data_IF_891894229931
#
_entry.id   IF_891894229931
#
_cell.length_a   1.000
_cell.length_b   1.000
_cell.length_c   1.000
_cell.angle_alpha   90.00
_cell.angle_beta   90.00
_cell.angle_gamma   90.00
#
_symmetry.space_group_name_H-M   'P 1'
#
loop_
_entity.id
_entity.type
_entity.pdbx_description
1 polymer ?
#
# COMPACT_ATOMS: atom_id res chain seq x y z
N UNK A 1 19.30 9.25 -9.77
CA UNK A 1 20.54 9.19 -8.48
C UNK A 1 21.90 9.19 -9.24
N UNK A 2 22.40 10.00 -8.36
CA UNK A 2 23.99 10.11 -8.48
C UNK A 2 24.70 9.16 -6.95
N UNK A 3 25.35 8.42 -6.98
CA UNK A 3 25.69 7.90 -6.27
C UNK A 3 27.62 7.91 -5.88
N UNK A 4 27.90 7.87 -4.56
CA UNK A 4 29.50 8.11 -4.39
C UNK A 4 29.89 7.24 -3.46
N UNK A 5 30.69 6.06 -3.58
CA UNK A 5 30.99 4.90 -2.60
C UNK A 5 29.08 4.10 -2.20
N UNK A 6 29.18 4.36 -0.74
CA UNK A 6 28.16 4.01 0.03
C UNK A 6 26.68 4.89 -0.13
N UNK A 7 26.98 6.38 -0.14
CA UNK A 7 25.90 7.19 -0.05
C UNK A 7 25.56 7.67 -1.94
N UNK A 8 24.12 8.21 -1.69
CA UNK A 8 23.04 9.04 -2.84
C UNK A 8 23.68 10.37 -2.32
N UNK A 9 24.49 10.88 -3.15
CA UNK A 9 24.81 12.78 -3.47
C UNK A 9 23.68 13.77 -3.95
N UNK A 10 23.14 12.56 -4.71
CA UNK A 10 22.14 13.50 -5.58
C UNK A 10 21.11 12.89 -5.82
N UNK A 11 19.60 13.58 -6.17
CA UNK A 11 18.46 13.27 -6.93
C UNK A 11 18.70 13.87 -7.85
N UNK A 12 18.21 13.06 -9.34
CA UNK A 12 17.97 13.91 -10.34
C UNK A 12 16.23 13.28 -10.83
N UNK A 13 15.80 14.46 -10.54
CA UNK A 13 14.58 14.84 -11.20
C UNK A 13 14.20 15.61 -12.86
N UNK A 14 12.71 15.32 -12.93
CA UNK A 14 12.16 16.37 -14.62
C UNK A 14 12.39 17.64 -13.82
N UNK A 15 12.20 18.00 -12.63
CA UNK A 15 11.92 19.61 -12.33
C UNK A 15 13.73 20.41 -11.83
N UNK A 16 14.56 18.84 -11.87
CA UNK A 16 16.19 19.63 -10.92
C UNK A 16 16.95 18.77 -10.28
N UNK A 17 18.14 19.07 -9.94
CA UNK A 17 19.05 18.35 -9.40
C UNK A 17 18.93 18.82 -7.88
N UNK A 18 19.05 17.85 -6.91
CA UNK A 18 18.76 18.18 -5.40
C UNK A 18 20.38 17.17 -4.82
N UNK A 19 20.76 18.14 -3.79
CA UNK A 19 21.86 17.67 -2.92
C UNK A 19 20.89 17.16 -1.98
N UNK A 20 21.23 16.24 -0.99
CA UNK A 20 20.48 16.05 0.44
C UNK A 20 21.56 15.31 0.86
N UNK A 21 21.61 15.41 2.91
CA UNK A 21 22.09 14.53 3.36
C UNK A 21 22.04 13.18 3.42
N UNK A 22 20.05 13.47 3.40
CA UNK A 22 19.57 11.99 3.36
C UNK A 22 18.50 11.85 2.54
N UNK A 23 18.67 10.58 1.88
CA UNK A 23 17.46 10.67 1.07
C UNK A 23 16.15 9.58 1.95
N UNK A 24 15.03 9.48 1.83
CA UNK A 24 14.10 8.50 2.18
C UNK A 24 13.14 8.26 1.28
N UNK A 25 13.23 6.86 0.34
CA UNK A 25 12.17 6.22 -0.65
C UNK A 25 10.87 6.25 -0.03
N UNK A 26 9.78 7.58 0.33
CA UNK A 26 8.60 7.05 -0.07
C UNK A 26 7.41 7.13 -1.01
N UNK A 27 8.12 6.32 -1.79
CA UNK A 27 7.62 6.27 -3.47
C UNK A 27 6.67 5.13 -3.91
N UNK A 28 6.00 4.57 -2.49
CA UNK A 28 4.62 4.16 -2.48
C UNK A 28 4.74 2.68 -3.47
N UNK A 29 3.93 2.27 -4.33
CA UNK A 29 3.77 1.29 -4.92
C UNK A 29 4.98 1.46 -6.26
N UNK A 30 5.96 2.86 -6.85
CA UNK A 30 6.87 2.52 -7.25
C UNK A 30 8.01 2.56 -6.83
N UNK A 31 8.04 1.73 -5.62
CA UNK A 31 9.46 1.74 -4.96
C UNK A 31 10.29 0.62 -5.59
N UNK A 32 9.76 -0.28 -5.93
CA UNK A 32 10.53 -1.18 -6.81
C UNK A 32 11.43 -0.86 -8.05
N UNK A 33 10.40 -0.22 -8.92
CA UNK A 33 11.30 0.70 -10.30
C UNK A 33 12.16 1.93 -9.81
N UNK A 34 11.79 2.35 -8.47
CA UNK A 34 13.17 3.62 -8.29
C UNK A 34 14.06 2.99 -7.31
N UNK A 35 14.24 1.72 -6.91
CA UNK A 35 14.82 0.89 -6.15
C UNK A 35 15.93 0.12 -7.10
N UNK A 36 15.31 -0.27 -8.28
CA UNK A 36 15.80 -0.41 -8.95
C UNK A 36 16.77 0.45 -9.78
N UNK A 37 16.79 1.54 -9.52
CA UNK A 37 17.47 2.70 -10.34
C UNK A 37 18.87 3.06 -9.60
N UNK A 38 18.89 1.83 -8.09
CA UNK A 38 19.97 2.10 -7.31
C UNK A 38 20.40 0.70 -6.87
N UNK A 39 20.00 -0.11 -7.89
CA UNK A 39 20.29 -1.49 -8.12
C UNK A 39 20.09 -2.41 -6.53
N UNK A 40 18.79 -2.03 -6.03
CA UNK A 40 18.13 -2.16 -4.37
C UNK A 40 17.17 -2.98 -4.79
N UNK A 41 16.66 -4.25 -3.88
CA UNK A 41 15.40 -5.11 -4.45
C UNK A 41 14.77 -4.71 -2.96
N UNK A 42 13.62 -3.89 -3.44
CA UNK A 42 12.36 -3.44 -2.29
C UNK A 42 11.51 -4.69 -2.21
N UNK A 43 11.54 -5.21 -1.07
CA UNK A 43 10.44 -6.35 -0.99
C UNK A 43 8.92 -5.77 -0.88
N UNK A 44 8.69 -4.99 -1.75
CA UNK A 44 7.19 -4.75 -1.86
C UNK A 44 6.61 -4.81 -3.17
N UNK A 45 5.46 -5.06 -3.45
CA UNK A 45 4.73 -5.12 -4.72
C UNK A 45 3.05 -4.03 -4.63
N UNK A 46 3.11 -3.98 -5.67
CA UNK A 46 1.60 -3.22 -5.60
C UNK A 46 0.40 -4.15 -5.71
N UNK A 47 -0.62 -4.23 -5.71
CA UNK A 47 -1.83 -5.38 -5.53
C UNK A 47 -3.19 -4.49 -5.84
N UNK A 48 -3.46 -4.99 -6.66
CA UNK A 48 -5.50 -4.42 -7.30
C UNK A 48 -6.39 -4.85 -5.60
N UNK A 49 -6.69 -3.56 -5.65
CA UNK A 49 -7.81 -3.46 -4.62
C UNK A 49 -8.61 -3.08 -4.98
N UNK A 50 -9.67 -3.56 -4.72
CA UNK A 50 -11.40 -2.70 -5.04
C UNK A 50 -11.99 -2.62 -3.69
N UNK A 51 -13.22 -1.86 -4.19
CA UNK A 51 -14.13 -1.43 -2.89
C UNK A 51 -15.34 -0.74 -4.09
N UNK A 52 -16.66 -1.35 -3.57
CA UNK A 52 -17.79 -0.31 -4.10
C UNK A 52 -18.35 0.93 -2.70
N UNK A 53 -18.80 1.61 -3.32
CA UNK A 53 -19.73 2.77 -2.93
C UNK A 53 -20.82 2.82 -3.15
N UNK A 54 -22.07 2.31 -2.39
CA UNK A 54 -23.54 1.46 -2.26
C UNK A 54 -24.23 2.71 -2.56
N UNK A 55 -25.16 2.86 -3.50
CA UNK A 55 -26.47 4.02 -3.43
C UNK A 55 -26.78 4.42 -1.97
N UNK A 56 -27.59 5.31 -1.24
CA UNK A 56 -28.00 5.67 -0.55
C UNK A 56 -29.10 4.55 0.11
N UNK A 57 -28.74 3.92 1.25
CA UNK A 57 -29.43 3.10 2.23
C UNK A 57 -30.44 3.97 2.64
N UNK A 58 -31.16 5.30 2.55
CA UNK A 58 -32.70 5.91 3.37
C UNK A 58 -32.24 6.14 4.56
N UNK A 59 -31.05 5.69 5.61
CA UNK A 59 -30.84 5.96 6.81
C UNK A 59 -29.14 7.31 7.05
N UNK A 60 -29.47 7.66 8.09
CA UNK A 60 -28.54 8.63 8.48
C UNK A 60 -27.70 7.56 9.24
N UNK A 61 -26.82 7.31 8.83
CA UNK A 61 -25.76 6.06 8.81
C UNK A 61 -24.17 6.36 9.19
N UNK A 62 -24.33 7.98 9.36
CA UNK A 62 -22.79 8.62 9.10
C UNK A 62 -21.92 8.63 10.41
N UNK A 63 -22.79 7.96 11.91
CA UNK A 63 -22.53 8.17 13.03
C UNK A 63 -22.15 6.68 13.39
N UNK A 64 -21.84 5.46 12.64
CA UNK A 64 -22.04 4.48 12.84
C UNK A 64 -20.09 4.04 12.46
N UNK A 65 -19.81 3.19 13.69
CA UNK A 65 -18.18 3.04 13.30
C UNK A 65 -17.62 2.10 12.28
N UNK A 66 -16.59 2.21 11.86
CA UNK A 66 -15.98 1.26 10.62
C UNK A 66 -16.03 -0.11 11.06
N UNK A 67 -16.52 -0.92 10.52
CA UNK A 67 -16.25 -2.47 10.71
C UNK A 67 -15.90 -2.97 9.80
N UNK A 68 -15.30 -3.98 10.71
CA UNK A 68 -14.29 -5.24 9.98
C UNK A 68 -15.00 -6.48 10.28
N UNK A 69 -15.02 -7.40 9.05
CA UNK A 69 -15.29 -8.84 9.79
C UNK A 69 -13.81 -9.82 8.79
N UNK A 70 -12.92 -10.36 9.26
CA UNK A 70 -11.90 -10.77 9.09
C UNK A 70 -12.01 -12.55 8.90
N UNK A 71 -13.31 -12.93 9.39
CA UNK A 71 -13.48 -14.52 8.99
C UNK A 71 -14.05 -14.45 7.67
N UNK A 72 -15.05 -13.25 7.09
CA UNK A 72 -15.81 -12.59 5.61
C UNK A 72 -14.91 -11.71 4.98
N UNK A 73 -13.94 -11.70 5.38
CA UNK A 73 -12.58 -10.55 4.54
C UNK A 73 -13.41 -9.19 4.16
N UNK A 74 -14.47 -9.10 4.91
CA UNK A 74 -15.03 -7.80 4.51
C UNK A 74 -14.86 -6.80 5.40
N UNK A 75 -14.95 -5.50 4.92
CA UNK A 75 -15.08 -3.98 5.40
C UNK A 75 -16.43 -3.45 5.44
N UNK A 76 -16.64 -2.16 6.00
CA UNK A 76 -17.66 -1.36 5.74
C UNK A 76 -17.28 -0.33 6.31
N UNK A 77 -17.77 1.20 5.69
CA UNK A 77 -17.25 2.58 6.60
C UNK A 77 -19.13 2.89 5.83
N UNK A 78 -19.52 4.03 6.88
CA UNK A 78 -20.21 5.15 6.27
C UNK A 78 -19.48 6.17 5.58
N UNK A 79 -20.05 6.55 4.39
CA UNK A 79 -19.98 7.50 3.87
C UNK A 79 -21.33 8.65 3.77
N UNK A 80 -20.90 9.82 3.52
CA UNK A 80 -21.67 10.79 2.99
C UNK A 80 -23.03 10.12 2.37
N UNK A 81 -24.46 11.43 2.68
CA UNK A 81 -25.38 11.05 2.45
C UNK A 81 -25.81 9.43 2.07
N UNK A 82 -25.57 8.87 3.29
CA UNK A 82 -26.61 7.78 3.98
C UNK A 82 -25.91 6.28 3.26
N UNK A 83 -24.69 6.77 2.64
CA UNK A 83 -24.09 5.30 1.67
C UNK A 83 -22.86 4.62 2.21
N UNK A 84 -22.60 3.65 1.58
CA UNK A 84 -21.73 2.67 2.43
C UNK A 84 -20.95 2.30 1.71
N UNK A 85 -19.56 2.54 2.40
CA UNK A 85 -18.02 1.99 1.67
C UNK A 85 -18.03 0.49 1.97
N UNK A 86 -17.90 -0.31 0.93
CA UNK A 86 -17.68 -1.67 1.06
C UNK A 86 -17.02 -2.22 0.43
N UNK A 87 -15.66 -2.93 1.00
CA UNK A 87 -14.15 -3.82 0.25
C UNK A 87 -14.03 -4.89 1.33
N UNK A 88 -12.84 -5.57 0.62
CA UNK A 88 -12.78 -6.41 1.17
C UNK A 88 -10.89 -7.33 0.92
N UNK A 89 -11.00 -8.56 1.25
CA UNK A 89 -9.66 -9.02 0.59
C UNK A 89 -9.78 -10.16 0.07
N UNK A 90 -10.55 -9.89 -1.25
CA UNK A 90 -10.96 -11.41 -1.83
C UNK A 90 -9.96 -12.42 -2.48
N UNK A 91 -9.94 -13.32 -2.74
CA UNK A 91 -9.42 -14.48 -3.47
C UNK A 91 -8.65 -14.26 -4.50
N UNK A 92 -7.76 -14.29 -5.13
CA UNK A 92 -7.76 -14.41 -6.87
C UNK A 92 -7.27 -12.52 -7.11
N UNK A 93 -6.74 -12.25 -6.21
CA UNK A 93 -5.61 -10.91 -6.01
C UNK A 93 -4.98 -10.64 -7.08
N UNK A 94 -4.66 -9.44 -8.18
CA UNK A 94 -3.94 -9.57 -9.18
C UNK A 94 -2.98 -8.21 -8.83
N UNK A 95 -1.38 -9.14 -8.69
CA UNK A 95 -0.28 -7.81 -8.72
C UNK A 95 -0.06 -7.28 -10.21
N UNK A 96 -0.43 -5.88 -9.82
CA UNK A 96 0.01 -4.64 -10.41
C UNK A 96 1.20 -4.39 -11.02
N UNK A 97 1.59 -4.38 -12.41
CA UNK A 97 2.87 -3.71 -12.56
C UNK A 97 3.40 -4.50 -12.47
N UNK A 98 3.41 -5.74 -13.30
CA UNK A 98 4.33 -7.08 -13.81
C UNK A 98 4.19 -7.09 -15.12
N UNK A 99 5.51 -7.11 -16.14
CA UNK A 99 7.06 -6.98 -15.30
C UNK A 99 6.65 -5.50 -14.18
N UNK A 100 6.20 -4.58 -14.94
CA UNK A 100 6.48 -3.31 -14.50
C UNK A 100 5.14 -2.66 -14.27
N UNK A 101 4.91 -1.19 -13.67
CA UNK A 101 4.27 -0.90 -13.74
C UNK A 101 3.90 0.32 -15.13
N UNK A 102 2.92 0.37 -15.61
CA UNK A 102 2.44 1.39 -16.99
C UNK A 102 2.81 2.67 -16.62
N UNK A 103 3.85 2.95 -18.06
CA UNK A 103 3.63 4.56 -17.66
C UNK A 103 3.39 5.04 -18.98
N UNK A 104 2.42 6.20 -18.68
CA UNK A 104 2.28 7.18 -17.38
C UNK A 104 1.22 6.38 -16.43
N UNK A 105 1.11 5.68 -15.53
CA UNK A 105 -0.07 5.77 -14.17
C UNK A 105 0.15 6.69 -13.40
N UNK A 106 -0.71 7.61 -13.36
CA UNK A 106 -1.02 9.30 -12.79
C UNK A 106 -2.35 9.46 -12.78
N UNK A 107 -2.82 9.51 -11.08
CA UNK A 107 -4.23 9.50 -10.76
C UNK A 107 -5.45 9.18 -11.94
N UNK A 108 -5.13 7.78 -12.15
CA UNK A 108 -5.65 6.89 -12.98
C UNK A 108 -6.51 5.53 -11.18
N UNK A 109 -7.28 5.19 -12.31
CA UNK A 109 -7.92 3.80 -11.60
C UNK A 109 -7.79 2.83 -12.58
N UNK A 110 -7.65 1.64 -11.91
CA UNK A 110 -7.69 0.56 -12.80
C UNK A 110 -9.13 -0.24 -13.38
N UNK A 111 -9.75 -0.73 -14.75
CA UNK A 111 -11.04 -1.22 -14.78
C UNK A 111 -11.54 -1.61 -13.54
N UNK A 112 -12.76 -1.45 -13.42
CA UNK A 112 -13.76 -2.19 -12.62
C UNK A 112 -13.15 -3.93 -12.72
N UNK A 113 -13.43 -4.67 -11.89
CA UNK A 113 -13.85 -6.43 -11.71
C UNK A 113 -15.05 -7.04 -10.86
N UNK A 114 -16.01 -6.71 -11.33
CA UNK A 114 -17.33 -7.22 -10.73
C UNK A 114 -16.90 -8.55 -10.24
N UNK A 115 -16.75 -9.44 -11.34
CA UNK A 115 -16.77 -10.76 -11.01
C UNK A 115 -15.83 -11.44 -10.29
N UNK A 116 -14.35 -10.73 -9.93
CA UNK A 116 -13.91 -10.62 -8.70
C UNK A 116 -14.37 -10.59 -7.17
N UNK A 117 -15.70 -9.11 -7.19
CA UNK A 117 -15.69 -8.69 -6.61
C UNK A 117 -16.67 -9.55 -6.13
N UNK A 118 -17.83 -9.94 -6.86
CA UNK A 118 -19.18 -10.33 -6.46
C UNK A 118 -19.02 -11.45 -5.35
N UNK A 119 -18.35 -12.10 -5.22
CA UNK A 119 -18.55 -13.38 -4.37
C UNK A 119 -17.76 -12.66 -2.42
N UNK A 120 -17.48 -11.62 -2.46
CA UNK A 120 -17.06 -10.52 -1.73
C UNK A 120 -18.45 -9.96 -1.26
N UNK A 121 -19.04 -9.15 -2.36
CA UNK A 121 -20.76 -8.77 -2.12
C UNK A 121 -21.41 -9.55 -1.29
N UNK A 122 -21.58 -10.71 -2.03
CA UNK A 122 -22.80 -11.73 -1.06
C UNK A 122 -21.59 -11.92 0.44
N UNK A 123 -20.76 -12.33 0.49
CA UNK A 123 -20.33 -12.21 2.11
C UNK A 123 -20.46 -11.32 3.02
N UNK A 124 -20.75 -9.58 2.26
CA UNK A 124 -20.97 -8.46 2.70
C UNK A 124 -22.83 -8.80 2.95
N UNK A 125 -23.61 -9.40 2.34
CA UNK A 125 -24.62 -9.24 2.20
C UNK A 125 -24.72 -10.11 3.83
N UNK A 126 -24.54 -10.83 3.71
CA UNK A 126 -24.72 -11.78 5.24
C UNK A 126 -24.59 -11.02 6.09
N UNK A 127 -23.88 -9.92 6.28
CA UNK A 127 -23.61 -9.13 7.73
C UNK A 127 -24.43 -8.05 7.64
N UNK A 128 -24.45 -7.80 6.60
CA UNK A 128 -25.31 -6.12 6.08
C UNK A 128 -26.04 -6.42 5.17
N UNK A 129 -27.28 -7.08 5.62
CA UNK A 129 -28.48 -7.37 4.70
C UNK A 129 -28.74 -6.42 3.62
N UNK A 130 -28.95 -5.16 4.02
CA UNK A 130 -29.49 -3.68 3.40
C UNK A 130 -28.76 -3.93 1.76
N UNK A 131 -27.28 -4.63 2.07
CA UNK A 131 -26.42 -4.64 0.37
C UNK A 131 -27.15 -5.17 -0.25
N UNK A 132 -28.42 -6.21 -0.06
CA UNK A 132 -28.98 -6.81 -1.15
C UNK A 132 -30.37 -5.81 -1.74
N UNK A 133 -29.87 -4.77 -1.00
CA UNK A 133 -31.53 -3.93 -1.40
C UNK A 133 -31.18 -2.39 -2.25
N UNK A 134 -29.70 -2.32 -2.06
CA UNK A 134 -28.95 -0.97 -2.14
C UNK A 134 -28.16 -1.41 -3.79
N UNK A 135 -28.54 -0.46 -4.57
CA UNK A 135 -27.53 -0.41 -6.01
C UNK A 135 -26.18 0.03 -5.49
N UNK A 136 -25.53 -0.26 -6.68
CA UNK A 136 -23.75 0.41 -6.79
C UNK A 136 -23.54 1.64 -7.02
N UNK A 137 -23.18 2.30 -6.49
CA UNK A 137 -23.46 3.97 -7.05
C UNK A 137 -22.06 4.30 -7.77
N UNK A 138 -20.80 3.13 -7.21
CA UNK A 138 -19.56 3.35 -8.15
C UNK A 138 -18.28 1.94 -7.42
N UNK A 139 -17.45 1.57 -8.90
CA UNK A 139 -16.30 0.68 -7.57
C UNK A 139 -15.57 1.46 -7.94
N UNK A 140 -14.53 1.20 -6.98
CA UNK A 140 -13.16 1.69 -6.98
C UNK A 140 -12.35 0.86 -7.11
N UNK A 141 -11.28 0.12 -8.11
CA UNK A 141 -10.17 -0.49 -7.99
C UNK A 141 -9.18 0.28 -8.38
N UNK A 142 -7.75 0.11 -7.47
CA UNK A 142 -6.83 0.55 -7.66
C UNK A 142 -5.55 -0.36 -6.87
N UNK A 143 -4.25 0.30 -7.33
CA UNK A 143 -3.14 -0.60 -6.85
C UNK A 143 -2.92 0.38 -5.60
N UNK A 144 -2.49 -1.01 -4.46
CA UNK A 144 -2.30 -0.91 -3.39
C UNK A 144 -1.17 -1.16 -2.96
N UNK A 145 -0.01 -0.71 -2.49
CA UNK A 145 1.37 -1.73 -2.10
C UNK A 145 1.45 -2.37 -0.91
N UNK A 146 2.09 -3.55 -0.89
CA UNK A 146 2.26 -4.91 0.10
C UNK A 146 3.55 -4.94 0.01
N UNK A 147 4.04 -5.39 1.11
CA UNK A 147 5.01 -6.13 1.23
C UNK A 147 5.26 -7.17 1.11
N UNK A 148 6.27 -8.07 1.80
CA UNK A 148 6.28 -9.46 1.60
C UNK A 148 5.94 -9.69 2.73
N UNK A 149 5.28 -9.63 4.36
CA UNK A 149 4.55 -9.69 5.12
C UNK A 149 3.60 -8.86 5.40
N UNK A 150 3.21 -7.97 4.91
CA UNK A 150 1.99 -7.32 4.81
C UNK A 150 2.23 -6.27 5.79
N UNK A 151 3.43 -5.92 6.27
CA UNK A 151 3.46 -5.03 7.41
C UNK A 151 4.72 -3.93 6.38
N UNK A 152 4.60 -2.24 7.09
CA UNK A 152 5.35 -1.75 6.38
C UNK A 152 7.30 -1.96 6.26
N UNK A 153 7.75 -1.47 4.98
CA UNK A 153 9.20 -1.55 5.27
C UNK A 153 10.16 0.01 5.94
N UNK A 154 10.38 0.35 6.40
CA UNK A 154 11.01 1.42 7.33
C UNK A 154 12.57 1.13 7.45
N UNK A 155 13.28 2.52 7.22
CA UNK A 155 14.63 1.89 8.44
C UNK A 155 15.47 2.15 6.93
N UNK A 156 16.47 2.31 7.65
CA UNK A 156 18.53 2.15 6.98
C UNK A 156 18.29 1.55 5.67
N UNK A 157 18.57 1.87 4.50
CA UNK A 157 19.24 0.70 3.19
C UNK A 157 20.30 0.06 3.49
N UNK A 158 20.37 -1.36 3.81
CA UNK A 158 21.84 -2.16 3.66
C UNK A 158 22.49 -1.63 2.37
N UNK A 159 23.65 -1.08 2.68
CA UNK A 159 24.82 -1.16 1.70
C UNK A 159 24.94 0.72 1.26
N UNK A 160 23.84 1.74 1.87
CA UNK A 160 23.76 3.07 1.77
C UNK A 160 23.98 3.33 3.42
N UNK A 161 24.66 4.77 3.54
CA UNK A 161 24.98 5.25 4.62
C UNK A 161 23.76 6.24 5.09
N UNK A 162 22.89 6.62 3.95
CA UNK A 162 22.09 7.91 4.08
C UNK A 162 21.20 7.64 3.58
N UNK A 163 20.65 6.48 2.76
CA UNK A 163 19.66 5.42 2.55
C UNK A 163 18.44 5.23 2.87
N UNK A 164 17.22 5.63 3.32
CA UNK A 164 15.96 5.21 4.26
C UNK A 164 15.08 5.00 3.44
N UNK A 165 14.06 3.50 3.76
CA UNK A 165 12.95 2.86 2.98
C UNK A 165 11.79 3.68 3.93
N UNK A 166 10.79 3.89 3.26
CA UNK A 166 9.97 3.97 3.91
C UNK A 166 8.49 3.79 2.83
N UNK A 167 8.22 2.80 2.71
CA UNK A 167 7.22 2.20 1.55
C UNK A 167 6.59 1.00 2.30
N UNK A 168 5.53 0.28 1.57
CA UNK A 168 5.04 -0.90 1.75
C UNK A 168 3.17 -0.23 2.39
N UNK A 169 3.42 0.59 2.11
CA UNK A 169 1.71 1.33 3.42
C UNK A 169 0.83 0.93 2.64
N UNK A 170 0.01 -0.07 3.07
CA UNK A 170 -1.59 -0.38 2.59
C UNK A 170 -2.36 0.42 2.97
N UNK A 171 -2.05 0.70 4.12
CA UNK A 171 -2.87 1.52 5.22
C UNK A 171 -2.14 3.05 5.34
N UNK A 172 -1.42 3.65 4.27
CA UNK A 172 -0.73 4.85 4.54
C UNK A 172 -1.10 6.43 5.27
N UNK A 173 -2.44 6.42 4.64
CA UNK A 173 -3.33 7.22 5.26
C UNK A 173 -3.40 7.38 7.05
N UNK A 174 -3.69 6.40 7.36
CA UNK A 174 -3.88 6.02 9.04
C UNK A 174 -2.34 6.00 9.83
N UNK A 175 -1.94 5.49 8.92
CA UNK A 175 0.14 5.15 9.25
C UNK A 175 0.90 6.24 9.55
N UNK A 176 0.59 7.28 8.51
CA UNK A 176 1.61 8.24 7.67
C UNK A 176 2.14 9.09 8.76
N UNK A 177 1.13 9.31 9.70
CA UNK A 177 1.45 10.58 10.62
C UNK A 177 2.38 9.64 11.60
N UNK A 178 2.44 8.55 11.90
CA UNK A 178 3.34 7.66 12.87
C UNK A 178 4.09 7.49 13.14
N UNK A 179 4.17 7.32 11.35
CA UNK A 179 5.33 6.38 10.45
C UNK A 179 6.19 7.95 10.38
N UNK A 180 6.03 8.88 9.90
CA UNK A 180 6.42 10.42 9.44
C UNK A 180 7.15 10.56 10.87
N UNK A 181 6.78 10.90 11.66
CA UNK A 181 7.38 10.88 13.42
C UNK A 181 8.74 9.98 13.54
N UNK A 182 8.57 8.98 13.73
CA UNK A 182 9.09 7.41 13.77
C UNK A 182 10.57 7.58 12.87
N UNK A 183 10.23 7.94 11.55
CA UNK A 183 11.19 8.51 10.44
C UNK A 183 11.89 10.21 11.16
N UNK A 184 11.14 10.78 11.51
CA UNK A 184 12.33 11.90 11.37
C UNK A 184 13.33 11.86 12.84
N UNK A 185 12.46 11.21 13.74
CA UNK A 185 13.06 11.11 15.00
C UNK A 185 14.44 9.98 14.72
N UNK A 186 14.68 8.79 13.77
CA UNK A 186 15.13 7.94 13.22
C UNK A 186 16.60 8.79 12.92
N UNK A 187 16.13 9.97 11.42
CA UNK A 187 16.90 11.14 10.73
C UNK A 187 18.17 11.77 11.64
N UNK A 188 16.96 12.52 12.99
CA UNK A 188 17.50 13.44 13.43
C UNK A 188 18.01 13.34 14.66
N UNK A 189 17.83 11.95 15.62
CA UNK A 189 17.86 11.44 17.05
C UNK A 189 19.33 10.31 16.71
N UNK A 190 18.96 10.11 15.07
CA UNK A 190 19.78 8.16 15.11
C UNK A 190 18.90 7.52 15.62
N UNK A 191 17.99 7.19 16.24
CA UNK A 191 17.19 6.17 16.72
C UNK A 191 15.73 6.76 16.65
N UNK A 192 14.67 5.92 16.78
CA UNK A 192 13.08 5.91 16.91
C UNK A 192 13.19 6.11 18.21
N UNK A 193 11.98 6.60 18.88
CA UNK A 193 11.16 6.14 20.46
C UNK A 193 11.09 5.02 20.80
N UNK A 194 10.84 4.33 19.08
CA UNK A 194 9.60 3.52 19.82
C UNK A 194 10.72 1.78 18.94
N UNK A 195 10.12 0.77 19.25
CA UNK A 195 10.70 -0.36 18.57
C UNK A 195 10.85 -0.77 17.45
N UNK A 196 10.94 -0.75 16.57
CA UNK A 196 10.79 -0.49 15.11
C UNK A 196 11.06 -1.90 14.04
N UNK A 197 11.71 -2.48 15.37
CA UNK A 197 12.37 -3.87 14.59
C UNK A 197 11.26 -4.41 13.40
N UNK A 198 9.82 -4.82 13.75
CA UNK A 198 8.95 -5.46 12.86
C UNK A 198 9.07 -4.90 11.63
N UNK A 199 9.10 -3.53 11.31
CA UNK A 199 9.16 -2.67 10.16
C UNK A 199 10.17 -2.72 9.86
N UNK A 200 11.79 -2.68 10.04
CA UNK A 200 12.73 -2.48 9.69
C UNK A 200 13.18 -3.45 8.73
N UNK A 201 13.45 -2.51 7.30
CA UNK A 201 14.07 -3.21 5.98
C UNK A 201 14.74 -4.17 6.39
N UNK A 202 15.56 -4.32 7.00
CA UNK A 202 16.91 -5.41 7.77
C UNK A 202 16.14 -7.00 7.98
N UNK A 203 14.56 -6.95 8.49
CA UNK A 203 14.23 -8.30 8.71
C UNK A 203 14.05 -8.82 7.06
N UNK A 204 14.64 -8.31 6.09
CA UNK A 204 14.56 -9.37 4.50
C UNK A 204 15.77 -9.34 4.16
N UNK A 205 16.10 -10.43 3.51
CA UNK A 205 17.06 -10.93 2.72
C UNK A 205 16.80 -10.46 1.47
N UNK A 206 17.94 -10.67 0.47
CA UNK A 206 17.60 -10.11 -1.20
C UNK A 206 17.26 -10.78 -2.11
N UNK A 207 16.31 -12.27 -1.48
CA UNK A 207 15.72 -12.37 -2.10
C UNK A 207 14.00 -12.32 -2.30
N UNK A 208 13.80 -11.76 -1.29
CA UNK A 208 12.63 -11.34 -0.85
C UNK A 208 12.39 -10.65 -1.61
N UNK A 209 12.74 -9.41 -2.31
CA UNK A 209 12.76 -8.28 -3.44
C UNK A 209 12.50 -8.90 -4.61
N UNK A 210 12.98 -10.33 -5.05
CA UNK A 210 12.90 -11.23 -6.46
C UNK A 210 11.42 -11.24 -6.90
N UNK A 211 11.12 -11.30 -8.01
CA UNK A 211 9.46 -11.43 -8.54
C UNK A 211 8.98 -12.22 -7.99
N UNK A 212 9.94 -13.49 -8.55
CA UNK A 212 9.46 -14.78 -8.39
C UNK A 212 8.88 -15.25 -6.83
N UNK A 213 9.27 -14.36 -5.31
CA UNK A 213 9.54 -14.57 -4.11
C UNK A 213 8.53 -13.51 -3.83
N UNK A 214 7.83 -12.29 -4.22
CA UNK A 214 7.39 -11.16 -4.15
C UNK A 214 5.82 -11.12 -4.48
N UNK A 215 5.66 -11.60 -5.75
CA UNK A 215 4.91 -11.57 -6.19
C UNK A 215 3.44 -12.69 -6.05
N UNK A 216 3.66 -13.68 -5.90
CA UNK A 216 3.07 -15.03 -5.02
C UNK A 216 2.75 -14.46 -3.56
N UNK A 217 4.05 -14.26 -2.97
CA UNK A 217 3.76 -13.90 -1.61
C UNK A 217 2.52 -12.48 -1.33
N UNK A 218 2.60 -11.68 -2.31
CA UNK A 218 1.81 -10.57 -1.98
C UNK A 218 0.48 -10.88 -1.99
N UNK A 219 0.36 -12.02 -3.05
CA UNK A 219 -1.14 -12.53 -3.01
C UNK A 219 -1.55 -12.88 -1.97
N UNK A 220 -0.69 -13.98 -1.74
CA UNK A 220 -1.31 -15.02 -0.56
C UNK A 220 -1.31 -14.17 0.59
N UNK A 221 -0.49 -12.99 0.64
CA UNK A 221 -0.64 -12.17 2.39
C UNK A 221 -1.82 -11.19 1.92
N UNK A 222 -2.30 -10.95 0.60
CA UNK A 222 -3.32 -10.41 0.73
C UNK A 222 -5.16 -11.17 1.20
N UNK A 223 -4.65 -12.55 0.53
CA UNK A 223 -5.99 -13.58 0.99
C UNK A 223 -5.85 -13.60 2.30
#
# INVERSE_FOLDING_TARGET
FTVKGSRVIEVITTEGRYEAENVILATGMWSREIGAKLAIRIPACAVEHQYIITESTGGEIGHYPTLRDPERLVYYKPDVGGRLVIGGYEEGSIPFGNPKIPEPFVRQLLPENLDRFLPLAELAAQVTPIVNEVGIRQVINGPIPYSADGDFVMGWQPGFDNLMLATGFLYGIAAGGGAGEMIAEWVVDGAPSLDLWPLDVRRFGPHHGTRAFMYPRAVEHYE
#
